data_IF_534260123442
#
_entry.id   IF_534260123442
#
_cell.length_a   1.000
_cell.length_b   1.000
_cell.length_c   1.000
_cell.angle_alpha   90.00
_cell.angle_beta   90.00
_cell.angle_gamma   90.00
#
_symmetry.space_group_name_H-M   'P 1'
#
loop_
_entity.id
_entity.type
_entity.pdbx_description
1 polymer ?
#
# COMPACT_ATOMS: atom_id res chain seq x y z
N UNK A 1 1.40 16.02 -12.03
CA UNK A 1 2.44 14.97 -12.49
C UNK A 1 3.80 15.13 -11.84
N UNK A 2 3.91 16.08 -11.45
CA UNK A 2 5.68 16.64 -10.82
C UNK A 2 5.58 15.92 -9.78
N UNK A 3 4.37 15.58 -8.55
CA UNK A 3 4.18 15.00 -7.60
C UNK A 3 4.80 12.99 -7.43
N UNK A 4 4.11 12.93 -8.82
CA UNK A 4 4.40 11.77 -9.74
C UNK A 4 5.77 11.15 -9.43
N UNK A 5 6.44 12.25 -10.34
CA UNK A 5 7.75 11.71 -10.67
C UNK A 5 8.59 12.51 -9.68
N UNK A 6 8.49 13.53 -8.93
CA UNK A 6 9.27 13.40 -7.64
C UNK A 6 9.40 12.34 -6.64
N UNK A 7 8.23 11.63 -6.62
CA UNK A 7 8.65 10.63 -5.89
C UNK A 7 9.27 9.18 -6.23
N UNK A 8 8.91 9.42 -7.47
CA UNK A 8 9.89 8.24 -8.25
C UNK A 8 11.05 8.72 -8.19
N UNK A 9 11.57 9.59 -8.32
CA UNK A 9 12.98 9.96 -8.77
C UNK A 9 13.92 9.97 -6.86
N UNK A 10 12.92 10.76 -6.18
CA UNK A 10 13.38 10.96 -4.75
C UNK A 10 13.36 9.94 -3.84
N UNK A 11 12.19 9.09 -3.55
CA UNK A 11 12.22 7.67 -2.80
C UNK A 11 12.28 6.93 -3.31
N UNK A 12 11.82 6.48 -4.48
CA UNK A 12 12.31 4.65 -4.99
C UNK A 12 13.26 4.90 -6.08
N UNK A 13 14.47 5.94 -6.05
CA UNK A 13 15.39 6.52 -6.60
C UNK A 13 15.54 5.75 -8.17
N UNK A 14 14.38 6.24 -9.02
CA UNK A 14 14.35 5.28 -10.52
C UNK A 14 14.43 6.70 -11.10
N UNK A 15 14.98 6.66 -12.45
CA UNK A 15 14.81 7.79 -13.43
C UNK A 15 13.89 7.87 -14.26
N UNK A 16 13.15 6.72 -14.78
CA UNK A 16 12.01 6.60 -15.41
C UNK A 16 10.96 5.45 -14.90
N UNK A 17 9.64 5.58 -15.18
CA UNK A 17 8.77 4.68 -15.41
C UNK A 17 9.15 3.41 -16.14
N UNK A 18 8.91 1.83 -15.85
CA UNK A 18 8.98 0.75 -16.68
C UNK A 18 7.85 1.15 -17.64
N UNK A 19 7.87 0.27 -19.38
CA UNK A 19 6.45 0.16 -19.80
C UNK A 19 5.26 -0.67 -18.92
N UNK A 20 4.23 0.31 -19.11
CA UNK A 20 2.73 0.28 -18.41
C UNK A 20 2.59 0.66 -16.88
N UNK A 21 3.78 1.13 -16.38
CA UNK A 21 3.85 1.47 -15.26
C UNK A 21 2.93 3.01 -14.93
N UNK A 22 3.60 3.89 -15.74
CA UNK A 22 2.78 5.25 -15.04
C UNK A 22 1.83 5.32 -15.69
N UNK A 23 0.79 4.24 -16.71
CA UNK A 23 -0.50 4.39 -17.04
C UNK A 23 -1.39 3.92 -15.71
N UNK A 24 -0.33 2.64 -15.03
CA UNK A 24 -1.15 2.44 -14.25
C UNK A 24 -0.96 3.05 -12.91
N UNK A 25 -0.36 3.55 -12.35
CA UNK A 25 0.11 4.83 -11.42
C UNK A 25 -1.21 6.10 -11.98
N UNK A 26 -1.40 6.38 -13.24
CA UNK A 26 -2.56 7.59 -13.51
C UNK A 26 -3.77 7.21 -13.11
N UNK A 27 -3.88 5.65 -13.81
CA UNK A 27 -5.31 5.71 -13.84
C UNK A 27 -6.06 4.95 -11.97
N UNK A 28 -4.84 4.83 -11.46
CA UNK A 28 -5.02 4.13 -9.68
C UNK A 28 -5.10 5.50 -9.19
N UNK A 29 -4.87 6.81 -9.25
CA UNK A 29 -4.50 7.97 -9.15
C UNK A 29 -5.77 8.72 -8.99
N UNK A 30 -6.65 8.41 -10.40
CA UNK A 30 -8.07 8.77 -11.25
C UNK A 30 -8.86 7.85 -10.10
N UNK A 31 -8.77 7.17 -9.47
CA UNK A 31 -9.42 6.30 -8.49
C UNK A 31 -10.35 5.23 -9.79
N UNK A 32 -9.43 4.78 -10.53
CA UNK A 32 -10.10 3.68 -11.31
C UNK A 32 -10.10 2.63 -11.05
N UNK A 33 -10.81 1.71 -11.24
CA UNK A 33 -10.16 0.25 -11.13
C UNK A 33 -8.89 -0.78 -12.24
N UNK A 34 -8.15 -0.85 -11.56
CA UNK A 34 -7.29 -1.23 -12.79
C UNK A 34 -6.46 -2.58 -12.83
N UNK A 35 -6.51 -3.07 -13.75
CA UNK A 35 -5.88 -4.19 -13.99
C UNK A 35 -4.79 -4.52 -14.35
N UNK A 36 -3.36 -5.02 -13.57
CA UNK A 36 -2.30 -5.20 -14.49
C UNK A 36 -1.87 -6.11 -14.78
N UNK A 37 -1.02 -6.42 -15.83
CA UNK A 37 -0.36 -7.56 -16.13
C UNK A 37 0.81 -7.70 -16.38
N UNK A 38 1.91 -8.06 -15.76
CA UNK A 38 3.14 -7.66 -16.16
C UNK A 38 3.78 -8.83 -15.44
N UNK A 39 4.99 -9.78 -16.24
CA UNK A 39 5.80 -10.18 -16.02
C UNK A 39 7.15 -10.31 -14.85
N UNK A 40 7.09 -11.33 -14.08
CA UNK A 40 7.38 -11.31 -12.51
C UNK A 40 8.91 -10.63 -12.55
N UNK A 41 9.20 -9.69 -12.13
CA UNK A 41 10.32 -8.34 -12.19
C UNK A 41 10.18 -7.45 -12.60
N UNK A 42 8.96 -7.33 -13.07
CA UNK A 42 8.65 -6.08 -14.27
C UNK A 42 8.26 -5.08 -13.43
N UNK A 43 8.34 -5.22 -12.24
CA UNK A 43 8.05 -3.51 -11.34
C UNK A 43 6.96 -3.41 -10.92
N UNK A 44 5.89 -4.95 -10.94
CA UNK A 44 4.25 -4.63 -10.64
C UNK A 44 3.93 -3.63 -9.23
N UNK A 45 4.70 -3.90 -8.49
CA UNK A 45 4.93 -3.36 -7.03
C UNK A 45 4.59 -1.90 -6.45
N UNK A 46 5.29 -1.00 -8.27
CA UNK A 46 5.77 0.00 -8.09
C UNK A 46 4.40 0.87 -8.27
N UNK A 47 3.20 -0.18 -8.75
CA UNK A 47 2.17 0.52 -9.44
C UNK A 47 1.31 1.15 -8.46
N UNK A 48 1.34 0.32 -7.28
CA UNK A 48 0.73 0.78 -6.13
C UNK A 48 1.28 0.90 -4.89
N UNK A 49 2.66 0.90 -4.97
CA UNK A 49 3.34 1.52 -3.67
C UNK A 49 3.77 3.19 -4.14
N UNK A 50 4.15 3.14 -5.14
CA UNK A 50 3.94 4.74 -5.15
C UNK A 50 2.68 5.43 -5.30
N UNK A 51 1.50 5.25 -5.97
CA UNK A 51 0.25 5.80 -5.33
C UNK A 51 -0.29 6.32 -3.95
N UNK A 52 0.27 5.46 -2.59
CA UNK A 52 -0.26 5.18 -2.02
C UNK A 52 1.02 6.55 -1.10
N UNK A 53 1.74 7.13 -1.41
CA UNK A 53 2.75 8.03 -1.67
C UNK A 53 2.40 9.60 -1.90
N UNK A 54 1.16 9.52 -2.57
CA UNK A 54 0.45 10.92 -3.30
C UNK A 54 -0.44 11.02 -2.29
N UNK A 55 -0.20 12.78 -2.07
CA UNK A 55 -0.65 13.54 -1.22
C UNK A 55 -1.71 14.01 -2.00
N UNK A 56 -2.26 14.39 -2.99
CA UNK A 56 -2.75 14.96 -4.18
C UNK A 56 -4.02 14.30 -4.97
N UNK A 57 -4.86 14.99 -5.14
CA UNK A 57 -5.32 14.29 -6.06
C UNK A 57 -6.89 13.68 -5.64
N UNK A 58 -7.43 12.52 -5.85
CA UNK A 58 -8.91 12.11 -6.22
C UNK A 58 -9.17 11.05 -4.81
N UNK A 59 -7.70 10.68 -4.89
CA UNK A 59 -7.53 9.13 -3.52
C UNK A 59 -6.21 9.34 -2.52
N UNK A 60 -6.87 9.62 -1.25
CA UNK A 60 -5.80 9.92 -0.63
C UNK A 60 -5.92 9.39 0.98
N UNK A 61 -5.01 8.80 1.73
CA UNK A 61 -5.22 8.02 2.91
C UNK A 61 -4.44 6.92 2.39
N UNK A 62 -4.90 5.63 3.39
CA UNK A 62 -3.93 4.06 3.64
C UNK A 62 -4.15 3.32 2.63
N UNK A 63 -3.13 2.90 1.89
CA UNK A 63 -3.33 2.02 0.72
C UNK A 63 -3.34 0.51 1.60
N UNK A 64 -4.14 -0.25 1.01
CA UNK A 64 -4.05 -1.85 1.81
C UNK A 64 -3.63 -3.10 0.70
N UNK A 65 -3.31 -3.61 1.14
CA UNK A 65 -2.58 -4.88 -0.07
C UNK A 65 -2.76 -6.23 0.60
N UNK A 66 -3.73 -6.74 -0.41
CA UNK A 66 -3.89 -8.14 0.53
C UNK A 66 -3.27 -9.06 -0.41
N UNK A 67 -2.21 -9.57 0.19
CA UNK A 67 -1.32 -10.91 -0.53
C UNK A 67 -1.04 -11.94 0.36
N UNK A 68 -1.37 -13.43 -0.22
CA UNK A 68 -1.09 -14.71 0.59
C UNK A 68 0.75 -14.99 0.95
N UNK A 69 1.61 -14.20 -0.12
CA UNK A 69 2.58 -14.21 0.24
C UNK A 69 3.29 -13.88 1.27
N UNK A 70 3.27 -14.20 2.40
CA UNK A 70 3.88 -13.56 3.58
C UNK A 70 5.28 -12.96 3.50
N UNK A 71 5.90 -13.86 3.32
CA UNK A 71 7.38 -13.85 3.19
C UNK A 71 7.93 -12.38 2.10
N UNK A 72 7.09 -12.76 0.84
CA UNK A 72 7.13 -11.02 0.07
C UNK A 72 6.45 -10.01 0.84
N UNK A 73 5.24 -9.74 1.51
CA UNK A 73 5.17 -8.95 2.32
C UNK A 73 6.12 -8.12 3.03
N UNK A 74 6.71 -8.76 3.82
CA UNK A 74 8.00 -8.88 4.97
C UNK A 74 9.06 -8.27 4.27
N UNK A 75 9.48 -8.64 3.03
CA UNK A 75 10.63 -7.89 2.48
C UNK A 75 10.25 -6.80 1.91
N UNK A 76 9.23 -6.75 1.20
CA UNK A 76 8.39 -5.01 0.88
C UNK A 76 7.89 -4.28 1.59
N UNK A 77 7.69 -4.67 2.91
CA UNK A 77 7.84 -3.85 4.19
C UNK A 77 9.01 -3.25 4.53
N UNK A 78 10.05 -3.90 4.51
CA UNK A 78 11.09 -3.86 4.70
C UNK A 78 12.09 -2.86 4.15
N UNK A 79 11.73 -3.06 2.40
CA UNK A 79 11.85 -2.06 1.50
C UNK A 79 11.64 -0.48 1.87
N UNK A 80 10.37 -0.75 2.33
CA UNK A 80 9.56 0.54 2.23
C UNK A 80 9.97 1.59 3.43
N UNK A 81 10.04 0.94 4.56
CA UNK A 81 10.40 1.16 6.01
C UNK A 81 12.28 1.85 6.19
N UNK A 82 13.01 1.26 5.19
CA UNK A 82 14.39 1.84 5.20
C UNK A 82 14.19 3.43 3.87
N UNK A 83 13.30 3.43 3.08
CA UNK A 83 13.00 4.41 2.24
C UNK A 83 12.22 5.61 3.44
N UNK A 84 11.93 5.14 4.59
CA UNK A 84 11.22 6.22 5.51
C UNK A 84 9.77 6.18 4.98
N UNK A 85 9.26 5.36 4.55
CA UNK A 85 7.49 5.42 4.05
C UNK A 85 7.00 4.60 5.18
N UNK A 86 5.92 4.85 5.39
CA UNK A 86 5.34 4.45 6.61
C UNK A 86 4.07 3.11 6.53
N UNK A 87 4.84 2.07 6.76
CA UNK A 87 4.32 0.59 6.40
C UNK A 87 4.03 0.17 7.45
N UNK A 88 3.03 -1.05 7.17
CA UNK A 88 3.00 -2.08 8.34
C UNK A 88 2.34 -3.25 7.72
N UNK A 89 2.44 -4.44 8.21
CA UNK A 89 1.82 -5.80 8.24
C UNK A 89 1.35 -6.46 8.91
N UNK A 90 0.47 -7.11 9.04
CA UNK A 90 -0.66 -7.79 9.63
C UNK A 90 -0.53 -9.61 8.91
N UNK A 91 -0.21 -10.80 9.59
CA UNK A 91 -0.22 -12.02 8.84
C UNK A 91 -0.45 -12.69 10.15
N UNK A 92 -1.33 -13.57 9.41
CA UNK A 92 -1.58 -15.05 10.67
C UNK A 92 -0.54 -15.81 11.63
N UNK A 93 0.87 -15.05 11.42
CA UNK A 93 2.32 -15.36 12.05
C UNK A 93 2.91 -14.23 12.70
N UNK A 94 1.89 -13.12 12.93
CA UNK A 94 2.65 -12.04 13.52
C UNK A 94 3.12 -12.14 15.17
N UNK A 95 3.80 -11.61 15.55
CA UNK A 95 4.13 -11.13 17.53
C UNK A 95 2.74 -10.39 17.86
N UNK A 96 2.94 -10.86 19.09
CA UNK A 96 1.41 -10.22 19.38
C UNK A 96 2.00 -8.60 19.65
N UNK A 97 2.89 -8.31 20.54
CA UNK A 97 3.54 -6.87 20.93
C UNK A 97 4.00 -6.10 19.73
N UNK A 98 4.56 -6.42 18.64
CA UNK A 98 4.73 -5.47 17.15
C UNK A 98 3.41 -4.99 17.23
N UNK A 99 2.38 -6.14 16.71
CA UNK A 99 1.18 -5.68 16.49
C UNK A 99 0.34 -4.66 16.90
N UNK A 100 0.49 -4.24 18.28
CA UNK A 100 -0.36 -3.19 18.77
C UNK A 100 0.06 -1.75 18.19
N UNK A 101 1.14 -2.03 18.31
CA UNK A 101 1.57 -0.23 17.83
C UNK A 101 1.10 -0.35 16.12
N UNK A 102 1.34 -1.50 15.60
CA UNK A 102 0.97 -0.54 13.81
C UNK A 102 -0.37 -0.71 14.05
N UNK A 103 -1.26 -1.40 14.51
CA UNK A 103 -2.54 -1.63 14.94
C UNK A 103 -3.03 0.06 15.17
N UNK A 104 -2.73 0.45 15.92
CA UNK A 104 -2.66 1.85 16.69
C UNK A 104 -2.34 2.92 15.15
N UNK A 105 -1.46 2.74 14.61
CA UNK A 105 -1.22 3.56 13.70
C UNK A 105 -1.91 3.48 12.32
N UNK A 106 -2.41 2.30 11.94
CA UNK A 106 -3.72 1.88 11.07
C UNK A 106 -4.95 2.38 11.16
N UNK A 107 -5.24 2.50 12.55
CA UNK A 107 -6.38 2.69 12.57
C UNK A 107 -6.80 4.48 12.92
N UNK A 108 -5.59 4.70 13.21
CA UNK A 108 -5.90 6.41 13.52
C UNK A 108 -5.42 6.83 11.77
N UNK A 109 -5.13 6.13 10.72
CA UNK A 109 -4.77 6.48 9.21
C UNK A 109 -3.59 6.72 9.17
N UNK A 110 -2.47 7.07 10.05
CA UNK A 110 -1.14 7.04 9.47
C UNK A 110 0.04 6.76 9.12
N UNK A 111 -0.33 5.14 8.51
CA UNK A 111 -0.16 4.43 7.68
C UNK A 111 -0.03 4.58 6.15
N UNK A 112 0.83 4.90 5.62
CA UNK A 112 0.92 5.55 3.88
C UNK A 112 0.13 3.65 3.37
N UNK A 113 0.62 2.55 3.47
CA UNK A 113 0.44 1.50 2.94
C UNK A 113 0.95 -0.03 4.13
N UNK A 114 -0.72 -0.45 4.11
CA UNK A 114 -0.68 -1.85 5.05
C UNK A 114 -0.79 -2.90 4.20
N UNK A 115 0.28 -4.38 4.38
CA UNK A 115 0.20 -5.36 3.66
C UNK A 115 -0.69 -6.49 4.91
N UNK A 116 -1.72 -6.99 4.20
CA UNK A 116 -2.68 -7.96 5.21
C UNK A 116 -2.50 -9.33 4.27
N UNK A 117 -2.49 -10.91 5.45
CA UNK A 117 -3.06 -11.36 4.64
C UNK A 117 -4.58 -11.96 4.02
N UNK A 118 -4.97 -13.00 3.33
CA UNK A 118 -6.20 -12.81 3.02
C UNK A 118 -6.80 -13.23 4.17
N UNK A 119 -6.66 -14.45 5.19
CA UNK A 119 -6.90 -14.72 6.40
C UNK A 119 -7.32 -13.29 7.34
N UNK A 120 -6.42 -12.55 7.73
CA UNK A 120 -6.56 -11.06 8.43
C UNK A 120 -7.43 -10.50 7.91
N UNK A 121 -7.57 -10.30 6.77
CA UNK A 121 -8.84 -9.52 6.03
C UNK A 121 -10.21 -9.99 6.36
N UNK A 122 -10.08 -11.06 5.76
CA UNK A 122 -11.87 -12.47 6.31
C UNK A 122 -11.87 -12.38 7.47
N UNK A 123 -11.38 -12.67 7.80
CA UNK A 123 -11.64 -13.32 9.56
C UNK A 123 -11.54 -13.06 10.50
N UNK A 124 -10.12 -11.28 10.25
CA UNK A 124 -10.05 -11.21 11.46
C UNK A 124 -11.51 -9.56 11.98
N UNK A 125 -11.97 -9.79 12.55
CA UNK A 125 -13.00 -8.96 13.00
C UNK A 125 -12.50 -7.37 12.72
N UNK A 126 -11.22 -7.19 13.45
CA UNK A 126 -10.52 -6.04 13.77
C UNK A 126 -10.39 -5.39 12.63
N UNK A 127 -9.66 -6.32 11.90
CA UNK A 127 -9.40 -5.76 10.51
C UNK A 127 -10.19 -5.43 9.69
N UNK A 128 -11.32 -5.40 9.63
CA UNK A 128 -12.68 -5.34 8.90
C UNK A 128 -13.32 -3.97 9.62
N UNK A 129 -13.30 -4.11 10.71
CA UNK A 129 -13.62 -2.55 11.69
C UNK A 129 -12.77 -1.39 10.90
N UNK A 130 -11.55 -1.47 11.38
CA UNK A 130 -10.25 -0.71 10.88
C UNK A 130 -10.36 0.14 9.36
N UNK A 131 -10.81 -1.22 8.54
CA UNK A 131 -10.80 -0.48 7.50
C UNK A 131 -11.87 -0.11 7.02
N UNK A 132 -13.27 -0.08 7.60
CA UNK A 132 -14.66 0.46 7.56
C UNK A 132 -14.42 1.57 7.93
N UNK A 133 -13.67 1.95 9.23
CA UNK A 133 -13.78 3.68 9.59
C UNK A 133 -13.11 3.85 8.88
N UNK A 134 -11.94 3.45 8.41
CA UNK A 134 -11.17 4.57 7.28
C UNK A 134 -12.00 4.92 5.85
N UNK A 135 -12.65 4.06 5.75
CA UNK A 135 -13.29 4.33 4.23
C UNK A 135 -14.48 5.32 5.13
N UNK A 136 -14.75 4.86 6.21
CA UNK A 136 -16.41 6.17 6.80
C UNK A 136 -15.93 7.45 6.71
N UNK A 137 -14.21 7.76 7.23
CA UNK A 137 -13.81 9.09 7.21
C UNK A 137 -12.96 9.33 6.18
N UNK A 138 -13.12 8.64 4.74
CA UNK A 138 -11.98 9.28 3.63
C UNK A 138 -10.61 9.19 3.65
N UNK A 139 -10.34 7.94 4.50
CA UNK A 139 -8.78 7.59 5.25
C UNK A 139 -8.40 6.15 4.39
N UNK A 140 -9.31 5.62 3.68
CA UNK A 140 -8.74 4.68 2.87
C UNK A 140 -8.76 5.21 1.28
N UNK A 141 -7.72 4.66 1.18
CA UNK A 141 -7.33 5.11 -0.51
C UNK A 141 -7.87 4.27 -1.69
N UNK A 142 -7.06 2.89 -1.22
CA UNK A 142 -7.89 2.25 -2.48
C UNK A 142 -7.51 0.28 -1.41
N UNK A 143 -7.99 -0.55 -2.37
CA UNK A 143 -7.65 -1.97 -1.86
C UNK A 143 -6.52 -2.30 -2.73
N UNK A 144 -5.65 -3.11 -2.89
CA UNK A 144 -5.16 -3.70 -3.97
C UNK A 144 -4.70 -5.56 -3.65
N UNK A 145 -5.10 -6.10 -4.13
CA UNK A 145 -5.29 -7.75 -4.60
C UNK A 145 -4.33 -8.46 -5.50
#
# INVERSE_FOLDING_TARGET
MDEVHSILNNVFKLKSFRANQLEAVLATLLNKDVFVLMPTGGGKSLCYQLPALVKSGATKGTTVVISPLISLMQDQVQHLLAKNIKAGMFSSKGGNDDNKHTIHLFREGFLDIVYLSPERANKSNAMQTIMTKLYNNNQLARVVI
#
